data_IF_764674509767
#
_entry.id   IF_764674509767
#
_cell.length_a   1.000
_cell.length_b   1.000
_cell.length_c   1.000
_cell.angle_alpha   90.00
_cell.angle_beta   90.00
_cell.angle_gamma   90.00
#
_symmetry.space_group_name_H-M   'P 1'
#
loop_
_entity.id
_entity.type
_entity.pdbx_description
1 polymer ?
#
# COMPACT_ATOMS: atom_id res chain seq x y z
N UNK A 1 -7.89 11.57 -14.36
CA UNK A 1 -8.07 11.28 -12.98
C UNK A 1 -9.32 9.68 -12.88
N UNK A 2 -9.13 8.74 -12.44
CA UNK A 2 -9.72 7.06 -12.31
C UNK A 2 -10.88 8.01 -11.83
N UNK A 3 -12.47 7.26 -12.10
CA UNK A 3 -13.41 7.67 -10.43
C UNK A 3 -13.38 6.29 -10.39
N UNK A 4 -13.97 5.86 -8.79
CA UNK A 4 -14.96 4.87 -8.64
C UNK A 4 -15.46 4.08 -9.30
N UNK A 5 -15.58 2.86 -9.67
CA UNK A 5 -16.39 2.07 -10.19
C UNK A 5 -17.96 2.59 -9.82
N UNK A 6 -18.92 2.60 -10.71
CA UNK A 6 -20.18 3.02 -10.44
C UNK A 6 -21.30 1.92 -9.43
N UNK A 7 -20.70 0.73 -9.50
CA UNK A 7 -21.36 -0.74 -9.04
C UNK A 7 -20.89 -1.25 -7.66
N UNK A 8 -19.57 -0.31 -6.97
CA UNK A 8 -18.85 -0.44 -5.68
C UNK A 8 -18.64 0.33 -4.39
N UNK A 9 -19.00 0.06 -3.69
CA UNK A 9 -18.96 0.56 -2.54
C UNK A 9 -17.30 0.92 -2.26
N UNK A 10 -16.67 1.64 -2.70
CA UNK A 10 -14.81 2.13 -2.06
C UNK A 10 -14.86 2.77 -0.50
N UNK A 11 -14.25 2.66 0.23
CA UNK A 11 -13.58 2.88 1.55
C UNK A 11 -12.36 2.55 1.48
N UNK A 12 -11.60 3.29 2.25
CA UNK A 12 -9.97 3.11 2.58
C UNK A 12 -9.04 2.90 1.10
N UNK A 13 -9.64 3.57 -0.14
CA UNK A 13 -8.89 4.08 -1.18
C UNK A 13 -7.52 4.92 -0.98
N UNK A 14 -6.54 5.41 -1.69
CA UNK A 14 -6.23 6.30 -1.79
C UNK A 14 -6.12 6.29 -3.04
N UNK A 15 -7.56 7.16 -3.39
CA UNK A 15 -7.60 7.29 -5.16
C UNK A 15 -6.69 8.34 -5.66
N UNK A 16 -6.60 8.15 -6.81
CA UNK A 16 -5.71 8.92 -7.26
C UNK A 16 -4.32 9.76 -7.21
N UNK A 17 -3.46 9.34 -6.43
CA UNK A 17 -1.99 9.41 -5.31
C UNK A 17 -1.47 8.52 -6.07
N UNK A 18 -0.25 8.54 -6.00
CA UNK A 18 1.12 7.85 -6.38
C UNK A 18 1.48 7.12 -5.17
N UNK A 19 1.15 5.66 -4.86
CA UNK A 19 2.34 5.51 -3.39
C UNK A 19 2.99 5.15 -3.40
N UNK A 20 4.32 5.68 -4.04
CA UNK A 20 5.64 5.80 -3.95
C UNK A 20 6.35 4.55 -3.41
N UNK A 21 6.18 3.61 -4.66
CA UNK A 21 7.13 2.79 -4.73
C UNK A 21 8.77 2.81 -4.46
N UNK A 22 9.55 2.13 -4.18
CA UNK A 22 10.89 2.77 -3.89
C UNK A 22 11.42 2.10 -5.56
N UNK A 23 11.14 0.96 -6.29
CA UNK A 23 11.01 0.85 -7.60
C UNK A 23 9.98 0.28 -8.69
N UNK A 24 9.91 1.08 -9.53
CA UNK A 24 9.16 0.23 -10.26
C UNK A 24 9.76 0.28 -12.05
N UNK A 25 10.42 -0.52 -12.14
CA UNK A 25 11.19 -0.76 -14.08
C UNK A 25 10.36 -1.66 -14.67
N UNK A 26 9.33 -1.50 -15.23
CA UNK A 26 8.71 -1.92 -15.96
C UNK A 26 9.25 -2.60 -17.76
N UNK A 27 10.47 -1.65 -18.02
CA UNK A 27 11.48 -2.04 -18.79
C UNK A 27 12.02 -3.44 -19.13
N UNK A 28 13.06 -3.72 -17.36
CA UNK A 28 13.61 -4.83 -17.24
C UNK A 28 12.67 -5.56 -16.23
N UNK A 29 11.71 -5.86 -15.89
CA UNK A 29 10.80 -6.64 -15.04
C UNK A 29 11.48 -6.31 -13.27
N UNK A 30 11.90 -5.49 -13.25
CA UNK A 30 12.56 -5.23 -11.84
C UNK A 30 11.98 -4.63 -10.85
N UNK A 31 11.33 -4.92 -9.56
CA UNK A 31 10.15 -4.23 -9.22
C UNK A 31 10.37 -4.48 -7.15
N UNK A 32 10.32 -3.05 -6.99
CA UNK A 32 10.24 -3.27 -5.17
C UNK A 32 9.42 -2.13 -4.69
N UNK A 33 8.03 -2.93 -4.21
CA UNK A 33 7.19 -2.77 -3.78
C UNK A 33 6.96 -1.95 -2.30
N UNK A 34 7.88 -2.05 -1.83
CA UNK A 34 8.23 -1.04 -0.44
C UNK A 34 7.76 0.02 -0.57
N UNK A 35 7.57 0.98 0.73
CA UNK A 35 7.07 2.56 0.28
C UNK A 35 8.30 3.39 0.55
N UNK A 36 8.19 4.59 0.04
CA UNK A 36 8.86 5.75 0.61
C UNK A 36 8.51 6.41 1.99
N UNK A 37 8.93 7.10 2.32
CA UNK A 37 9.10 7.82 3.50
C UNK A 37 7.68 9.02 3.51
N UNK A 38 7.37 9.17 2.31
CA UNK A 38 6.23 10.22 2.37
C UNK A 38 5.11 9.36 1.36
N UNK A 39 5.00 8.06 1.68
CA UNK A 39 3.57 7.53 0.63
C UNK A 39 2.31 7.89 0.99
N UNK A 40 1.39 8.08 0.39
CA UNK A 40 0.25 8.50 0.93
C UNK A 40 0.03 6.75 1.29
N UNK A 41 0.17 5.63 1.25
CA UNK A 41 -0.30 4.66 1.74
C UNK A 41 -0.19 4.02 3.12
N UNK A 42 1.25 4.91 3.56
CA UNK A 42 1.56 4.60 5.33
C UNK A 42 0.49 5.04 6.27
N UNK A 43 0.32 3.92 7.11
CA UNK A 43 -1.30 4.13 7.73
C UNK A 43 -2.52 4.31 7.12
N UNK A 44 -2.63 3.65 6.26
CA UNK A 44 -3.65 4.68 5.31
C UNK A 44 -4.80 2.71 5.24
N UNK A 45 -4.05 1.69 5.46
CA UNK A 45 -5.14 0.66 5.52
C UNK A 45 -5.56 0.24 6.75
N UNK A 46 -6.96 -0.80 6.69
CA UNK A 46 -7.20 -1.20 7.25
C UNK A 46 -6.95 -2.55 7.82
N UNK A 47 -7.43 -2.77 9.27
CA UNK A 47 -6.91 -4.26 9.76
C UNK A 47 -7.56 -5.06 9.16
N UNK A 48 -7.09 -6.26 8.38
CA UNK A 48 -7.99 -7.26 8.09
C UNK A 48 -7.50 -8.55 8.54
N UNK A 49 -6.80 -8.50 9.77
CA UNK A 49 -6.22 -10.02 10.63
C UNK A 49 -5.06 -10.85 10.14
N UNK A 50 -4.59 -9.98 9.22
CA UNK A 50 -3.14 -10.15 8.82
C UNK A 50 -2.55 -9.85 10.04
N UNK A 51 -1.46 -10.88 10.79
CA UNK A 51 -0.41 -10.02 11.67
C UNK A 51 1.07 -9.71 10.91
N UNK A 52 1.41 -9.92 9.98
CA UNK A 52 2.58 -10.03 9.08
C UNK A 52 2.17 -9.22 7.89
N UNK A 53 3.29 -8.80 7.48
CA UNK A 53 3.65 -8.70 5.68
C UNK A 53 4.66 -9.54 4.74
N UNK A 54 4.74 -9.33 4.01
CA UNK A 54 5.24 -10.53 3.02
C UNK A 54 7.12 -10.35 3.58
N UNK A 55 7.47 -9.67 3.86
CA UNK A 55 8.85 -9.73 4.47
C UNK A 55 8.59 -9.88 6.21
N UNK A 56 7.55 -10.30 6.43
CA UNK A 56 7.64 -11.26 8.54
C UNK A 56 7.85 -10.01 8.68
N UNK A 57 7.06 -8.66 8.49
CA UNK A 57 7.21 -7.67 9.65
C UNK A 57 5.55 -7.43 10.22
N UNK A 58 5.70 -7.27 11.80
CA UNK A 58 4.44 -7.18 12.35
C UNK A 58 3.61 -6.08 11.39
N UNK A 59 2.01 -6.04 11.25
CA UNK A 59 1.49 -5.02 10.43
C UNK A 59 1.02 -4.35 11.95
N UNK A 60 0.64 -3.09 11.54
CA UNK A 60 0.05 -1.95 12.72
C UNK A 60 -1.21 -2.59 12.72
N UNK A 61 -1.95 -2.82 14.08
CA UNK A 61 -3.27 -3.73 14.17
C UNK A 61 -4.50 -2.73 13.96
N UNK A 62 -4.01 -1.33 13.95
CA UNK A 62 -5.21 -0.52 13.31
C UNK A 62 -4.77 0.39 12.18
N UNK A 63 -4.15 0.23 12.05
CA UNK A 63 -3.49 1.31 10.90
C UNK A 63 -2.32 1.22 9.77
N UNK A 64 -2.64 -0.42 9.35
CA UNK A 64 -1.78 -1.13 8.59
C UNK A 64 -0.95 -0.40 7.40
N UNK A 65 -0.15 -0.51 6.83
CA UNK A 65 0.26 0.41 5.26
C UNK A 65 -0.72 -0.50 4.42
N UNK A 66 -1.42 0.41 3.56
CA UNK A 66 -1.89 -0.22 1.92
C UNK A 66 -0.57 -0.76 1.19
N UNK A 67 -1.16 -2.25 1.14
CA UNK A 67 0.22 -3.29 -0.08
C UNK A 67 0.31 -4.20 0.96
N UNK A 68 1.41 -4.91 -0.04
CA UNK A 68 1.70 -5.76 0.32
C UNK A 68 3.15 -6.24 1.43
N UNK A 69 3.41 -4.94 2.35
CA UNK A 69 4.50 -4.74 2.84
C UNK A 69 4.25 -3.68 3.62
N UNK A 70 5.03 -3.33 5.45
CA UNK A 70 4.56 -2.38 5.92
C UNK A 70 5.88 -1.63 6.26
N UNK A 71 6.05 -0.46 5.82
CA UNK A 71 6.95 0.51 6.51
C UNK A 71 7.84 -0.03 7.38
N UNK A 72 9.44 0.32 7.67
CA UNK A 72 10.48 0.19 8.33
C UNK A 72 11.15 0.87 8.59
N UNK A 73 11.36 2.11 7.83
CA UNK A 73 12.35 3.24 7.49
C UNK A 73 12.95 4.04 9.05
#
# INVERSE_FOLDING_TARGET
MATTPAAVTSSGMISNQDPLFLNIDTRNNVYDFHLQENSPALGAGVSAGTETDLDENPRDTNFPDLGAYEATF
#
